data_IF_508182320504
#
_entry.id   IF_508182320504
#
_cell.length_a   1.000
_cell.length_b   1.000
_cell.length_c   1.000
_cell.angle_alpha   90.00
_cell.angle_beta   90.00
_cell.angle_gamma   90.00
#
_symmetry.space_group_name_H-M   'P 1'
#
loop_
_entity.id
_entity.type
_entity.pdbx_description
1 polymer ?
#
# COMPACT_ATOMS: atom_id res chain seq x y z
N UNK A 1 12.16 66.88 -2.08
CA UNK A 1 13.43 66.77 -1.48
C UNK A 1 13.86 65.69 -1.48
N UNK A 2 13.91 65.05 -3.13
CA UNK A 2 15.22 65.61 -4.13
C UNK A 2 16.28 64.81 -3.63
N UNK A 3 17.01 64.04 -4.57
CA UNK A 3 17.36 63.49 -6.01
C UNK A 3 18.22 62.63 -6.08
N UNK A 4 17.47 61.91 -6.93
CA UNK A 4 18.44 61.62 -8.28
C UNK A 4 20.05 61.76 -8.56
N UNK A 5 20.95 60.82 -8.96
CA UNK A 5 20.43 59.72 -9.81
C UNK A 5 21.91 58.77 -10.45
N UNK A 6 22.01 58.77 -11.48
CA UNK A 6 23.05 58.35 -12.09
C UNK A 6 23.65 56.98 -12.56
N UNK A 7 22.97 55.99 -13.73
CA UNK A 7 24.07 55.26 -14.57
C UNK A 7 24.74 56.09 -15.48
N UNK A 8 25.93 55.62 -16.33
CA UNK A 8 25.95 54.95 -17.46
C UNK A 8 26.87 54.34 -17.76
N UNK A 9 26.69 52.95 -18.47
CA UNK A 9 26.81 52.51 -20.21
C UNK A 9 28.54 52.36 -20.47
N UNK A 10 28.97 51.06 -20.66
CA UNK A 10 29.58 51.24 -22.26
C UNK A 10 29.94 49.46 -22.85
N UNK A 11 29.56 48.94 -23.64
CA UNK A 11 29.26 48.99 -24.92
C UNK A 11 30.65 47.02 -25.50
N UNK A 12 29.95 46.32 -26.24
CA UNK A 12 30.52 46.10 -27.27
C UNK A 12 31.94 45.29 -27.11
N UNK A 13 31.80 44.07 -27.58
CA UNK A 13 32.80 43.28 -29.17
C UNK A 13 32.37 42.16 -29.29
N UNK A 14 31.57 42.02 -30.49
CA UNK A 14 31.93 41.56 -32.21
C UNK A 14 32.92 40.62 -31.80
N UNK A 15 33.04 39.00 -32.37
CA UNK A 15 33.27 38.76 -33.39
C UNK A 15 32.58 37.43 -34.09
N UNK A 16 32.21 37.40 -35.58
CA UNK A 16 31.89 36.18 -36.07
C UNK A 16 32.59 35.31 -36.57
N UNK A 17 31.97 34.25 -37.00
CA UNK A 17 32.36 33.16 -38.57
C UNK A 17 33.32 31.89 -38.43
N UNK A 18 32.60 31.06 -39.02
CA UNK A 18 32.57 30.22 -40.01
C UNK A 18 33.18 28.99 -39.94
N UNK A 19 32.25 27.88 -40.01
CA UNK A 19 32.20 26.20 -40.37
C UNK A 19 33.51 25.94 -41.44
N UNK A 20 33.40 24.79 -41.81
CA UNK A 20 33.48 23.28 -41.59
C UNK A 20 34.81 22.57 -42.24
N UNK A 21 35.26 21.81 -42.02
CA UNK A 21 35.86 20.77 -42.56
C UNK A 21 35.98 19.28 -42.28
N UNK A 22 35.35 18.51 -43.72
CA UNK A 22 35.49 16.97 -43.53
C UNK A 22 36.73 15.90 -43.20
N UNK A 23 36.32 15.07 -42.91
CA UNK A 23 36.95 13.43 -42.12
C UNK A 23 37.49 12.97 -43.67
N UNK A 24 38.25 11.74 -43.77
CA UNK A 24 39.27 10.98 -43.17
C UNK A 24 39.76 10.22 -43.54
N UNK A 25 40.25 8.80 -43.19
CA UNK A 25 40.46 8.08 -42.29
C UNK A 25 41.63 7.34 -41.80
N UNK A 26 41.59 6.37 -41.20
CA UNK A 26 42.43 5.43 -39.98
C UNK A 26 42.82 5.24 -39.22
N UNK A 27 42.88 3.94 -38.15
CA UNK A 27 42.44 2.97 -37.94
C UNK A 27 42.93 2.39 -36.74
N UNK A 28 42.20 1.46 -35.88
CA UNK A 28 42.54 0.54 -35.16
C UNK A 28 43.56 0.93 -33.87
N UNK A 29 42.81 1.16 -32.46
CA UNK A 29 43.05 0.42 -31.64
C UNK A 29 42.23 -0.19 -30.40
N UNK A 30 41.65 -1.66 -29.98
CA UNK A 30 41.20 -2.31 -29.40
C UNK A 30 41.18 -1.81 -28.02
N UNK A 31 39.81 -1.64 -27.47
CA UNK A 31 39.76 -1.89 -25.99
C UNK A 31 38.27 -2.18 -25.65
N UNK A 32 38.47 -4.01 -25.92
CA UNK A 32 36.96 -4.16 -25.27
C UNK A 32 36.81 -5.24 -24.02
N UNK A 33 36.60 -3.12 -23.97
CA UNK A 33 35.56 -2.97 -22.57
C UNK A 33 34.24 -3.64 -22.77
N UNK A 34 34.05 -5.08 -22.21
CA UNK A 34 32.48 -5.83 -22.58
C UNK A 34 31.19 -4.59 -21.74
N UNK A 35 30.19 -3.78 -22.54
CA UNK A 35 29.20 -3.39 -22.02
C UNK A 35 28.61 -4.00 -21.35
N UNK A 36 28.77 -4.45 -19.94
CA UNK A 36 27.58 -4.72 -18.60
C UNK A 36 26.31 -4.42 -19.51
N UNK A 37 25.26 -6.30 -19.60
CA UNK A 37 24.51 -6.59 -20.42
C UNK A 37 23.90 -5.58 -19.62
N UNK A 38 22.81 -4.84 -20.27
CA UNK A 38 21.38 -3.86 -19.62
C UNK A 38 21.26 -4.77 -18.69
N UNK A 39 21.11 -4.10 -17.20
CA UNK A 39 20.64 -4.39 -16.25
C UNK A 39 19.01 -4.95 -16.63
N UNK A 40 18.71 -6.13 -16.55
CA UNK A 40 17.13 -6.41 -17.06
C UNK A 40 15.99 -5.92 -16.35
N UNK A 41 15.94 -4.58 -17.49
CA UNK A 41 14.48 -4.24 -16.80
C UNK A 41 13.43 -4.84 -16.45
N UNK A 42 13.21 -5.14 -15.10
CA UNK A 42 12.36 -6.16 -14.76
C UNK A 42 11.11 -5.34 -14.95
N UNK A 43 10.21 -6.31 -16.26
CA UNK A 43 9.50 -5.39 -16.50
C UNK A 43 8.33 -4.76 -15.28
N UNK A 44 7.78 -3.29 -15.01
CA UNK A 44 7.14 -2.97 -14.07
C UNK A 44 6.07 -4.36 -14.04
N UNK A 45 5.98 -4.58 -12.58
CA UNK A 45 4.89 -5.74 -12.34
C UNK A 45 3.58 -4.80 -12.49
N UNK A 46 2.24 -5.81 -12.82
CA UNK A 46 1.28 -5.51 -12.99
C UNK A 46 0.87 -3.96 -12.08
N UNK A 47 1.05 -3.10 -12.71
CA UNK A 47 0.25 -1.87 -12.17
C UNK A 47 -0.67 -2.19 -10.67
N UNK A 48 -0.46 -1.71 -9.60
CA UNK A 48 -1.99 -1.77 -8.42
C UNK A 48 -2.78 -1.01 -8.81
N UNK A 49 -3.89 -1.73 -8.91
CA UNK A 49 -5.18 -0.98 -8.94
C UNK A 49 -5.73 0.47 -8.74
N UNK A 50 -4.82 0.68 -7.12
CA UNK A 50 -4.89 2.23 -6.95
C UNK A 50 -4.45 3.35 -7.35
N UNK A 51 -3.27 2.72 -8.12
CA UNK A 51 -2.44 3.53 -8.60
C UNK A 51 -2.87 3.54 -10.57
N UNK A 52 -3.77 2.53 -11.10
CA UNK A 52 -4.15 2.66 -12.48
C UNK A 52 -5.47 3.54 -12.10
N UNK A 53 -6.69 3.43 -11.00
CA UNK A 53 -7.52 4.46 -10.56
C UNK A 53 -7.26 5.88 -10.50
N UNK A 54 -5.86 5.93 -9.79
CA UNK A 54 -5.49 7.63 -9.65
C UNK A 54 -4.87 8.14 -11.67
N UNK A 55 -4.42 7.34 -12.05
CA UNK A 55 -4.18 7.34 -13.67
C UNK A 55 -5.34 7.82 -14.55
N UNK A 56 -6.90 6.89 -14.16
CA UNK A 56 -7.76 7.09 -14.92
C UNK A 56 -8.55 8.14 -14.50
N UNK A 57 -8.57 8.51 -13.58
CA UNK A 57 -9.45 9.70 -12.77
C UNK A 57 -8.26 10.76 -12.56
N UNK A 58 -7.43 10.82 -13.09
CA UNK A 58 -6.08 12.26 -13.14
C UNK A 58 -6.45 13.77 -12.59
N UNK A 59 -7.40 14.13 -13.30
CA UNK A 59 -8.52 15.10 -12.73
C UNK A 59 -8.66 15.30 -11.62
N UNK A 60 -9.93 14.46 -10.87
CA UNK A 60 -10.49 14.06 -9.80
C UNK A 60 -9.90 13.85 -8.36
N UNK A 61 -8.85 12.72 -9.11
CA UNK A 61 -7.53 12.05 -8.05
C UNK A 61 -6.45 12.54 -7.64
N UNK A 62 -6.35 13.78 -8.57
CA UNK A 62 -4.65 14.61 -8.57
C UNK A 62 -4.51 14.71 -6.79
N UNK A 63 -3.29 14.72 -6.49
CA UNK A 63 -2.80 14.70 -5.06
C UNK A 63 -3.36 13.68 -3.78
N UNK A 64 -4.59 12.50 -4.47
CA UNK A 64 -4.73 11.08 -3.51
C UNK A 64 -4.08 10.26 -3.21
N UNK A 65 -3.21 9.81 -4.29
CA UNK A 65 -1.83 9.19 -3.99
C UNK A 65 -0.88 9.90 -2.90
N UNK A 66 -0.69 11.10 -3.13
CA UNK A 66 0.15 11.97 -1.48
C UNK A 66 -0.61 12.28 -0.88
N UNK A 67 -2.01 12.06 -0.67
CA UNK A 67 -2.31 12.44 0.85
C UNK A 67 -2.50 10.64 1.34
N UNK A 68 -2.56 9.65 0.29
CA UNK A 68 -2.92 8.73 0.98
C UNK A 68 -1.18 8.25 1.84
N UNK A 69 -0.19 8.22 1.50
CA UNK A 69 0.95 8.65 1.83
C UNK A 69 1.33 9.13 3.38
N UNK A 70 0.85 10.75 3.12
CA UNK A 70 0.78 11.76 3.80
C UNK A 70 -0.24 10.80 5.12
N UNK A 71 -1.34 10.73 5.16
CA UNK A 71 -2.24 9.92 6.24
C UNK A 71 -1.67 8.63 6.40
N UNK A 72 -1.01 7.86 6.06
CA UNK A 72 -0.61 6.29 6.54
C UNK A 72 0.65 7.13 7.13
N UNK A 73 1.57 7.66 6.66
CA UNK A 73 3.21 8.37 7.60
C UNK A 73 2.51 9.31 8.40
N UNK A 74 2.10 9.38 8.85
CA UNK A 74 2.26 10.56 9.54
C UNK A 74 1.94 10.01 11.10
N UNK A 75 2.56 9.78 12.14
CA UNK A 75 2.68 9.14 13.62
C UNK A 75 1.12 9.68 14.31
N UNK A 76 0.93 11.42 13.74
CA UNK A 76 -0.45 12.06 14.70
C UNK A 76 -1.74 11.40 14.28
N UNK A 77 -1.57 10.30 13.13
CA UNK A 77 -2.86 9.76 12.55
C UNK A 77 -2.86 8.67 12.74
N UNK A 78 -3.88 7.70 13.48
CA UNK A 78 -4.47 6.70 13.64
C UNK A 78 -4.87 6.05 12.42
N UNK A 79 -4.74 6.28 11.55
CA UNK A 79 -4.99 5.75 9.98
C UNK A 79 -4.83 4.41 9.41
N UNK A 80 -5.60 3.42 9.73
CA UNK A 80 -5.45 2.16 9.34
C UNK A 80 -5.70 2.23 8.31
N UNK A 81 -5.20 1.09 7.57
CA UNK A 81 -5.37 0.78 6.41
C UNK A 81 -6.33 0.05 6.16
N UNK A 82 -7.49 0.09 6.64
CA UNK A 82 -9.23 -0.02 6.06
C UNK A 82 -9.58 1.28 5.82
N UNK A 83 -9.27 2.04 6.87
CA UNK A 83 -10.04 3.42 6.73
C UNK A 83 -9.37 4.19 5.69
N UNK A 84 -8.44 3.56 5.07
CA UNK A 84 -7.43 4.43 4.13
C UNK A 84 -8.05 4.12 2.57
N UNK A 85 -8.84 2.69 2.71
CA UNK A 85 -9.22 2.02 1.56
C UNK A 85 -11.13 2.54 1.68
N UNK A 86 -11.51 2.73 3.12
CA UNK A 86 -12.90 3.44 3.16
C UNK A 86 -12.90 4.87 2.28
N UNK A 87 -12.00 5.51 3.08
CA UNK A 87 -11.27 7.01 2.51
C UNK A 87 -11.17 7.17 0.91
N UNK A 88 -10.32 6.20 0.51
CA UNK A 88 -10.28 6.23 -0.99
C UNK A 88 -11.50 5.79 -1.70
N UNK A 89 -12.17 4.73 -1.17
CA UNK A 89 -13.26 4.50 -2.17
C UNK A 89 -14.26 5.33 -2.20
N UNK A 90 -14.73 6.07 -1.19
CA UNK A 90 -14.94 7.60 -1.06
C UNK A 90 -14.43 8.68 -1.97
N UNK A 91 -13.54 8.79 -2.45
CA UNK A 91 -12.28 9.61 -3.02
C UNK A 91 -13.27 9.52 -4.55
N UNK A 92 -12.82 7.72 -4.96
CA UNK A 92 -13.32 7.50 -5.85
C UNK A 92 -14.73 7.32 -6.78
N UNK A 93 -14.99 7.09 -5.59
CA UNK A 93 -16.67 7.73 -5.58
C UNK A 93 -17.41 8.91 -5.97
N UNK A 94 -16.61 9.83 -5.53
CA UNK A 94 -17.22 11.45 -5.87
C UNK A 94 -16.07 11.62 -7.23
N UNK A 95 -15.44 11.01 -7.02
CA UNK A 95 -14.66 11.39 -8.44
C UNK A 95 -15.81 10.54 -10.05
N UNK A 96 -15.80 9.34 -9.67
CA UNK A 96 -17.10 9.17 -10.43
C UNK A 96 -18.10 10.06 -10.98
N UNK A 97 -18.77 10.36 -9.72
CA UNK A 97 -20.03 11.40 -10.09
C UNK A 97 -19.85 12.90 -10.79
N UNK A 98 -18.83 13.06 -9.61
CA UNK A 98 -18.19 14.62 -10.71
C UNK A 98 -17.98 14.10 -12.00
N UNK A 99 -17.44 13.35 -12.35
CA UNK A 99 -17.22 12.79 -14.45
C UNK A 99 -18.80 12.76 -14.77
N UNK A 100 -19.41 12.28 -14.05
CA UNK A 100 -21.04 12.06 -14.53
C UNK A 100 -21.67 13.13 -14.39
N UNK A 101 -20.99 14.52 -13.88
CA UNK A 101 -22.09 15.83 -13.90
C UNK A 101 -22.56 15.97 -12.71
N UNK A 102 -22.79 15.32 -11.67
CA UNK A 102 -23.62 15.00 -10.48
C UNK A 102 -22.78 16.25 -9.26
N UNK A 103 -23.22 16.83 -8.68
CA UNK A 103 -22.51 17.95 -8.04
C UNK A 103 -22.62 17.29 -6.54
N UNK A 104 -21.20 17.24 -5.98
CA UNK A 104 -21.06 16.23 -5.41
C UNK A 104 -21.05 16.62 -3.50
N UNK A 105 -21.20 18.19 -3.73
CA UNK A 105 -21.46 19.08 -2.29
C UNK A 105 -22.64 18.54 -1.88
N UNK A 106 -23.33 18.25 -2.41
CA UNK A 106 -25.40 18.38 -1.77
C UNK A 106 -25.42 16.62 -1.53
N UNK A 107 -24.64 15.68 -1.92
CA UNK A 107 -24.79 14.50 -1.68
C UNK A 107 -23.70 13.86 -0.70
N UNK A 108 -24.30 13.16 0.80
CA UNK A 108 -23.13 11.93 1.38
C UNK A 108 -22.51 11.38 0.75
N UNK A 109 -21.63 11.45 0.29
CA UNK A 109 -21.00 10.46 -0.70
C UNK A 109 -20.51 9.14 0.38
N UNK A 110 -19.87 9.84 1.33
CA UNK A 110 -19.97 8.70 2.41
C UNK A 110 -20.87 7.79 2.96
N UNK A 111 -22.08 7.92 2.77
CA UNK A 111 -23.28 7.69 3.31
C UNK A 111 -23.87 6.28 1.69
N UNK A 112 -23.54 7.13 0.37
CA UNK A 112 -23.63 6.23 -0.02
C UNK A 112 -22.58 5.50 -0.62
N UNK A 113 -21.50 5.74 -0.60
CA UNK A 113 -20.61 4.61 -0.33
C UNK A 113 -20.83 3.14 0.37
N UNK A 114 -21.45 3.49 1.89
CA UNK A 114 -21.55 2.76 2.70
C UNK A 114 -22.75 1.67 2.28
N UNK A 115 -23.88 2.24 1.68
CA UNK A 115 -24.84 1.86 1.07
C UNK A 115 -24.57 1.07 -0.01
N UNK A 116 -23.75 1.14 -0.87
CA UNK A 116 -23.15 0.70 -2.20
C UNK A 116 -22.11 -0.94 -1.53
N UNK A 117 -21.19 -0.61 -1.20
CA UNK A 117 -20.42 -1.44 -0.24
C UNK A 117 -20.92 -2.20 0.54
N UNK A 118 -22.21 -2.40 0.88
CA UNK A 118 -22.80 -3.45 1.53
C UNK A 118 -22.89 -3.43 3.23
N UNK A 119 -22.26 -2.41 3.79
CA UNK A 119 -21.57 -2.01 4.65
C UNK A 119 -23.37 -1.41 5.93
N UNK A 120 -23.91 -0.86 5.10
CA UNK A 120 -25.49 -0.18 5.64
C UNK A 120 -26.17 -0.13 4.57
N UNK A 121 -27.46 0.21 4.82
CA UNK A 121 -28.98 0.05 4.30
C UNK A 121 -29.32 -1.40 3.61
N UNK A 122 -30.46 -1.42 3.32
CA UNK A 122 -31.15 -2.85 3.09
C UNK A 122 -30.97 -2.71 1.73
N UNK A 123 -31.31 -4.26 1.54
CA UNK A 123 -30.94 -4.49 -0.40
C UNK A 123 -31.78 -3.81 -1.09
N UNK A 124 -32.87 -3.12 -0.48
CA UNK A 124 -34.09 -2.50 -1.38
C UNK A 124 -33.57 -0.76 -1.21
N UNK A 125 -32.96 -0.50 -0.47
CA UNK A 125 -32.48 0.48 -0.26
C UNK A 125 -31.42 0.90 -1.42
N UNK A 126 -30.48 -0.11 -1.49
CA UNK A 126 -29.36 -0.81 -2.28
C UNK A 126 -29.70 -0.54 -3.67
N UNK A 127 -30.81 -1.11 -4.04
CA UNK A 127 -30.86 -1.52 -5.30
C UNK A 127 -31.64 0.00 -5.83
N UNK A 128 -32.15 0.47 -5.10
CA UNK A 128 -33.25 1.87 -4.97
C UNK A 128 -32.08 2.66 -5.44
N UNK A 129 -31.31 3.31 -4.43
CA UNK A 129 -29.57 3.93 -4.99
C UNK A 129 -29.11 3.68 -6.22
N UNK A 130 -28.49 2.12 -6.60
CA UNK A 130 -28.40 1.59 -7.77
C UNK A 130 -29.23 2.35 -8.97
N UNK A 131 -30.49 2.06 -9.06
CA UNK A 131 -31.16 2.94 -10.09
C UNK A 131 -31.09 3.88 -10.17
N UNK A 132 -30.95 5.20 -9.13
CA UNK A 132 -31.33 6.35 -9.10
C UNK A 132 -29.62 6.51 -9.72
N UNK A 133 -28.78 6.23 -9.07
CA UNK A 133 -27.16 6.76 -10.17
C UNK A 133 -26.75 6.40 -11.16
N UNK A 134 -27.39 5.12 -11.39
CA UNK A 134 -27.75 4.63 -13.41
C UNK A 134 -28.10 5.21 -14.24
N UNK A 135 -29.61 6.06 -13.70
CA UNK A 135 -30.36 6.75 -14.53
C UNK A 135 -29.64 8.35 -14.43
N UNK A 136 -28.71 8.78 -13.54
CA UNK A 136 -27.88 9.74 -13.57
C UNK A 136 -26.48 10.03 -14.24
N UNK A 137 -26.43 8.97 -15.23
CA UNK A 137 -25.46 8.29 -16.16
C UNK A 137 -23.94 7.82 -15.21
N UNK A 138 -24.53 7.15 -13.86
CA UNK A 138 -22.94 6.30 -13.50
C UNK A 138 -23.03 4.91 -14.10
N UNK A 139 -22.08 4.20 -14.06
CA UNK A 139 -21.39 3.07 -14.11
C UNK A 139 -21.60 2.47 -12.45
N UNK A 140 -22.73 1.99 -12.19
CA UNK A 140 -22.59 1.60 -10.76
C UNK A 140 -21.79 0.36 -10.48
N UNK A 141 -22.42 -0.52 -11.33
CA UNK A 141 -21.59 -2.15 -11.38
C UNK A 141 -20.27 -1.80 -11.68
N UNK A 142 -19.88 -0.82 -12.58
CA UNK A 142 -18.34 -0.67 -12.71
C UNK A 142 -17.85 -0.24 -11.21
N UNK A 143 -17.80 1.36 -10.73
CA UNK A 143 -17.66 1.78 -9.52
C UNK A 143 -17.67 0.55 -8.25
N UNK A 144 -18.30 -0.56 -8.24
CA UNK A 144 -18.32 -1.15 -7.09
C UNK A 144 -17.56 -2.13 -7.26
N UNK A 145 -17.07 -2.75 -8.47
CA UNK A 145 -16.28 -3.74 -8.67
C UNK A 145 -14.65 -3.01 -8.79
N UNK A 146 -14.56 -1.65 -8.69
CA UNK A 146 -13.63 -0.72 -9.01
C UNK A 146 -12.98 -0.58 -7.56
N UNK A 147 -13.89 -0.86 -6.40
CA UNK A 147 -13.49 -0.39 -5.02
C UNK A 147 -12.36 -1.19 -4.64
N UNK A 148 -11.56 -0.87 -3.73
CA UNK A 148 -9.73 -1.04 -3.33
C UNK A 148 -10.46 -1.80 -1.80
N UNK A 149 -9.26 -2.81 -1.20
CA UNK A 149 -9.70 -3.47 -0.37
C UNK A 149 -8.26 -2.73 0.28
N UNK A 150 -8.35 -3.19 1.29
CA UNK A 150 -6.90 -2.81 2.63
C UNK A 150 -5.57 -3.38 2.15
N UNK A 151 -5.98 -4.56 1.30
CA UNK A 151 -4.65 -5.23 0.59
C UNK A 151 -4.23 -4.43 -0.51
N UNK A 152 -5.22 -3.99 -1.24
CA UNK A 152 -4.61 -2.63 -2.28
C UNK A 152 -4.20 -1.76 -2.28
N UNK A 153 -4.64 -1.07 -1.10
CA UNK A 153 -4.34 0.47 -0.36
C UNK A 153 -2.52 -0.08 0.52
N UNK A 154 -2.44 -0.78 0.93
CA UNK A 154 -1.24 -1.66 1.36
C UNK A 154 -0.22 -2.06 0.50
N UNK A 155 -0.44 -2.86 -0.78
CA UNK A 155 0.48 -3.25 -1.89
C UNK A 155 0.65 -1.70 -2.35
N UNK A 156 -0.29 -0.67 -3.14
CA UNK A 156 0.01 0.72 -3.72
C UNK A 156 1.09 1.46 -2.43
N UNK A 157 1.05 1.54 -1.11
CA UNK A 157 1.21 2.31 -0.27
C UNK A 157 2.80 1.93 -0.46
N UNK A 158 3.27 0.27 0.10
CA UNK A 158 4.90 -0.39 0.48
C UNK A 158 4.94 -0.47 -1.16
N UNK A 159 4.30 -1.10 -2.17
CA UNK A 159 4.90 -2.10 -3.02
C UNK A 159 5.41 -0.87 -4.28
N UNK A 160 4.34 0.32 -3.94
CA UNK A 160 4.46 1.48 -5.67
C UNK A 160 5.25 2.57 -5.34
N UNK A 161 4.50 3.24 -3.61
CA UNK A 161 4.78 4.52 -3.78
C UNK A 161 6.06 4.27 -2.85
N UNK A 162 6.55 3.01 -1.62
CA UNK A 162 7.46 2.40 -1.00
C UNK A 162 7.34 3.16 0.00
N UNK A 163 6.47 3.66 0.51
CA UNK A 163 6.13 4.32 1.50
C UNK A 163 6.36 2.86 2.82
N UNK A 164 6.49 3.52 4.12
CA UNK A 164 6.56 3.04 5.37
C UNK A 164 5.55 3.51 6.24
N UNK A 165 5.28 2.31 6.77
CA UNK A 165 4.15 2.49 8.34
C UNK A 165 4.81 3.95 9.03
N UNK A 166 3.87 4.37 9.45
CA UNK A 166 5.01 5.53 10.44
C UNK A 166 5.44 4.96 11.64
N UNK A 167 6.96 5.10 12.24
CA UNK A 167 7.66 4.65 12.96
C UNK A 167 7.12 5.54 14.41
N UNK A 168 5.50 5.24 14.71
CA UNK A 168 5.90 5.26 16.35
C UNK A 168 6.99 4.20 16.83
N UNK A 169 6.87 5.47 17.88
CA UNK A 169 8.32 5.38 18.13
C UNK A 169 8.88 4.19 18.78
N UNK A 170 8.23 2.91 18.27
CA UNK A 170 8.56 1.27 18.40
C UNK A 170 7.90 0.78 17.66
N UNK A 171 8.72 -0.59 16.91
CA UNK A 171 8.12 -1.63 16.20
C UNK A 171 6.87 -2.17 16.51
N UNK A 172 6.57 -2.93 16.47
CA UNK A 172 5.47 -3.83 16.73
C UNK A 172 5.54 -4.31 18.14
N UNK A 173 4.73 -3.95 19.15
CA UNK A 173 4.86 -3.73 20.50
C UNK A 173 5.38 -5.28 20.56
N UNK A 174 5.83 -5.63 22.10
CA UNK A 174 5.68 -7.03 22.44
C UNK A 174 4.94 -7.80 22.61
N UNK A 175 4.02 -6.54 22.96
CA UNK A 175 2.33 -7.57 23.15
C UNK A 175 1.68 -7.46 21.65
N UNK A 176 1.80 -6.60 20.88
CA UNK A 176 0.89 -6.43 19.85
C UNK A 176 1.69 -7.93 19.24
N UNK A 177 2.92 -8.17 18.98
CA UNK A 177 3.47 -9.18 18.14
C UNK A 177 3.04 -10.56 19.10
N UNK A 178 2.93 -10.28 20.39
CA UNK A 178 2.68 -11.95 21.20
C UNK A 178 1.54 -12.04 21.11
N UNK A 179 0.66 -11.16 20.77
CA UNK A 179 -0.95 -11.81 20.49
C UNK A 179 -0.87 -12.00 19.09
N UNK A 180 -0.19 -11.97 18.11
CA UNK A 180 -0.18 -12.11 16.40
C UNK A 180 0.41 -13.49 16.58
N UNK A 181 1.28 -14.36 17.37
CA UNK A 181 1.74 -15.31 17.71
C UNK A 181 1.28 -16.38 17.69
N UNK A 182 0.03 -15.92 19.26
CA UNK A 182 -0.77 -16.78 19.81
C UNK A 182 -2.37 -17.07 18.92
N UNK A 183 -2.62 -15.75 18.60
CA UNK A 183 -3.87 -16.04 17.25
C UNK A 183 -3.19 -17.54 16.27
N UNK A 184 -2.06 -17.39 15.95
CA UNK A 184 -1.11 -18.24 14.64
C UNK A 184 -1.21 -19.94 15.45
N UNK A 185 -1.26 -19.56 16.62
CA UNK A 185 -1.22 -21.25 17.48
C UNK A 185 -2.68 -21.73 17.53
N UNK A 186 -3.32 -20.81 17.72
CA UNK A 186 -4.94 -20.89 17.63
C UNK A 186 -5.29 -21.50 16.97
N UNK A 187 -5.03 -20.80 15.71
CA UNK A 187 -5.39 -21.40 14.16
C UNK A 187 -5.19 -22.58 13.60
N UNK A 188 -3.66 -23.09 13.89
CA UNK A 188 -2.82 -24.26 13.70
C UNK A 188 -3.30 -25.20 14.65
N UNK A 189 -3.71 -25.47 16.35
CA UNK A 189 -4.58 -25.73 16.91
C UNK A 189 -5.59 -26.19 15.99
N UNK A 190 -6.74 -25.69 15.89
CA UNK A 190 -8.48 -25.74 15.01
C UNK A 190 -8.20 -26.27 13.96
N UNK A 191 -6.94 -25.95 13.03
CA UNK A 191 -7.13 -26.35 11.54
C UNK A 191 -6.21 -27.68 12.10
N UNK A 192 -5.11 -27.74 12.60
CA UNK A 192 -5.08 -29.23 12.54
C UNK A 192 -6.04 -30.76 13.26
N UNK A 193 -6.96 -30.35 14.25
CA UNK A 193 -7.82 -30.49 14.98
C UNK A 193 -8.82 -31.13 13.87
N UNK A 194 -9.36 -30.07 13.56
CA UNK A 194 -10.26 -30.46 11.81
C UNK A 194 -9.62 -31.06 10.89
N UNK A 195 -8.53 -31.19 10.75
CA UNK A 195 -7.53 -32.50 9.70
C UNK A 195 -7.88 -33.57 10.41
N UNK A 196 -7.54 -33.91 11.30
CA UNK A 196 -7.69 -35.17 11.89
C UNK A 196 -8.86 -35.71 12.14
N UNK A 197 -10.12 -34.66 12.41
CA UNK A 197 -11.16 -35.29 12.16
C UNK A 197 -11.74 -35.98 10.94
N UNK A 198 -11.70 -34.69 10.09
CA UNK A 198 -11.73 -35.59 8.31
C UNK A 198 -10.96 -37.05 8.24
N UNK A 199 -9.89 -37.27 8.82
CA UNK A 199 -9.10 -38.15 8.29
C UNK A 199 -9.78 -39.46 8.99
N UNK A 200 -10.03 -39.35 10.31
CA UNK A 200 -11.31 -40.46 11.28
C UNK A 200 -12.98 -40.55 10.14
N UNK A 201 -13.13 -39.80 9.92
CA UNK A 201 -14.35 -39.35 9.44
C UNK A 201 -14.44 -40.40 8.10
N UNK A 202 -13.20 -40.39 7.28
CA UNK A 202 -12.42 -41.63 6.00
C UNK A 202 -12.22 -42.56 6.31
N UNK A 203 -12.07 -42.82 7.75
CA UNK A 203 -11.15 -44.35 8.10
C UNK A 203 -9.50 -44.20 7.50
N UNK A 204 -9.19 -43.57 7.29
CA UNK A 204 -7.92 -43.35 6.99
C UNK A 204 -6.93 -42.73 7.71
N UNK A 205 -7.48 -42.69 8.68
CA UNK A 205 -6.67 -42.42 10.55
C UNK A 205 -7.50 -43.10 11.51
N UNK A 206 -6.45 -43.75 12.43
CA UNK A 206 -7.33 -44.20 13.68
C UNK A 206 -6.91 -43.41 14.88
N UNK A 207 -6.93 -42.69 15.41
CA UNK A 207 -6.64 -42.20 16.90
C UNK A 207 -7.65 -42.01 17.47
N UNK A 208 -7.32 -41.86 18.95
CA UNK A 208 -8.40 -41.72 20.59
C UNK A 208 -8.36 -40.83 20.61
N UNK A 209 -9.33 -40.08 21.30
CA UNK A 209 -9.41 -38.79 22.24
C UNK A 209 -8.35 -38.48 22.45
N UNK A 210 -8.06 -37.26 21.90
CA UNK A 210 -6.70 -36.65 21.51
C UNK A 210 -7.25 -34.74 21.76
N UNK A 211 -5.88 -34.14 22.01
CA UNK A 211 -5.67 -32.98 22.20
C UNK A 211 -4.16 -32.44 21.20
N UNK A 212 -4.69 -31.58 20.80
CA UNK A 212 -3.87 -30.74 19.74
C UNK A 212 -3.02 -29.84 20.31
N UNK A 213 -1.71 -29.61 20.84
CA UNK A 213 -0.68 -28.34 20.89
C UNK A 213 -0.05 -27.96 20.25
N UNK A 214 0.28 -26.79 19.92
CA UNK A 214 1.24 -26.16 18.86
C UNK A 214 1.81 -25.07 20.28
N UNK A 215 3.51 -25.41 20.25
CA UNK A 215 3.98 -23.88 20.80
C UNK A 215 5.34 -23.84 19.79
N UNK A 216 5.60 -22.45 20.40
CA UNK A 216 6.58 -21.45 19.77
C UNK A 216 7.82 -21.44 20.41
N UNK A 217 8.83 -22.14 20.40
CA UNK A 217 9.93 -21.82 21.53
C UNK A 217 11.26 -20.92 20.68
N UNK A 218 12.02 -20.05 21.16
CA UNK A 218 13.02 -19.29 21.13
C UNK A 218 14.37 -19.76 21.78
N UNK A 219 15.20 -20.58 21.42
CA UNK A 219 16.30 -20.87 21.82
C UNK A 219 17.65 -19.80 21.48
N UNK A 220 18.06 -19.57 22.84
CA UNK A 220 19.13 -18.32 22.68
C UNK A 220 20.57 -19.17 22.93
N UNK A 221 21.23 -19.15 21.41
CA UNK A 221 22.70 -19.62 21.19
C UNK A 221 23.62 -19.20 22.32
N UNK A 222 23.79 -17.95 22.70
CA UNK A 222 24.68 -17.20 24.16
C UNK A 222 24.22 -17.91 25.46
N UNK A 223 22.94 -17.90 25.71
CA UNK A 223 22.40 -18.54 27.10
C UNK A 223 21.96 -20.03 27.45
N UNK A 224 21.98 -20.53 25.93
CA UNK A 224 21.53 -22.07 25.85
C UNK A 224 20.54 -22.27 26.60
N UNK A 225 19.17 -21.59 26.64
CA UNK A 225 18.32 -21.34 26.97
C UNK A 225 17.11 -21.19 26.18
N UNK A 226 15.84 -22.41 26.14
CA UNK A 226 14.68 -21.99 25.34
C UNK A 226 13.74 -21.11 25.66
N UNK A 227 12.84 -20.38 25.54
CA UNK A 227 11.98 -19.37 26.32
C UNK A 227 10.46 -19.64 24.93
N UNK A 228 9.09 -19.94 25.89
CA UNK A 228 8.47 -19.67 24.97
C UNK A 228 8.32 -18.13 24.33
N UNK A 229 7.41 -17.78 23.36
CA UNK A 229 7.78 -17.03 22.47
C UNK A 229 7.09 -15.69 22.97
N UNK A 230 5.82 -15.96 23.52
CA UNK A 230 5.32 -15.13 24.73
C UNK A 230 5.71 -14.26 25.80
N UNK A 231 6.22 -15.44 26.75
CA UNK A 231 7.28 -15.61 28.04
C UNK A 231 8.27 -14.34 27.34
N UNK A 232 9.09 -14.88 26.36
CA UNK A 232 10.25 -13.85 25.68
C UNK A 232 9.92 -12.39 25.83
N UNK A 233 8.48 -12.63 25.13
CA UNK A 233 8.20 -11.06 24.58
C UNK A 233 7.30 -10.64 25.44
N UNK A 234 7.01 -11.02 26.94
CA UNK A 234 6.57 -10.43 27.69
C UNK A 234 8.22 -9.93 28.84
N UNK A 235 9.27 -10.61 28.90
CA UNK A 235 9.96 -10.44 29.76
C UNK A 235 11.52 -9.20 29.17
N UNK A 236 11.10 -9.31 27.72
CA UNK A 236 11.19 -8.10 27.25
C UNK A 236 13.17 -8.50 26.70
N UNK A 237 13.94 -9.90 27.20
CA UNK A 237 15.19 -10.00 27.24
C UNK A 237 14.90 -11.56 28.00
N UNK A 238 16.29 -12.55 27.26
CA UNK A 238 16.68 -13.60 28.15
C UNK A 238 17.65 -13.49 28.85
N UNK A 239 18.23 -14.08 29.76
CA UNK A 239 19.00 -14.35 30.33
C UNK A 239 20.73 -14.07 30.19
N UNK A 240 20.57 -13.44 28.86
CA UNK A 240 22.14 -12.80 28.67
C UNK A 240 22.21 -11.33 29.43
N UNK A 241 20.86 -10.82 29.52
CA UNK A 241 20.56 -9.14 29.85
C UNK A 241 20.00 -9.38 30.91
N UNK A 242 19.48 -10.47 32.21
CA UNK A 242 19.10 -10.50 33.69
C UNK A 242 20.13 -10.54 34.27
N UNK A 243 20.69 -9.49 34.91
CA UNK A 243 21.76 -9.44 36.06
C UNK A 243 21.36 -9.66 37.55
#
# INVERSE_FOLDING_TARGET
MDDQDDSPDRSAHDNAGQDPQTTPPESSESDTSTPAAPASRSKPGPQPKVARLISEYDRELAGVGDELEARWTNPETDASLRSLADWFNEQLLRAVLMAAGIETITEDVSHLYAVLSGETGSRGERTQLERRLERDGVAVETVTDEFVSYGAIRSYLTGYRNATAPSGTDGPSAAATARTIEELRQRTVSVTESKLDRLQETDQLRVGPHRVFADVQVLCERCGKQYDVADLLESGACDCYES
#
